data_IF_215810785144
#
_entry.id   IF_215810785144
#
_cell.length_a   1.000
_cell.length_b   1.000
_cell.length_c   1.000
_cell.angle_alpha   90.00
_cell.angle_beta   90.00
_cell.angle_gamma   90.00
#
_symmetry.space_group_name_H-M   'P 1'
#
loop_
_entity.id
_entity.type
_entity.pdbx_description
1 polymer ?
#
# COMPACT_ATOMS: atom_id res chain seq x y z
N UNK A 1 13.79 -19.47 7.45
CA UNK A 1 12.65 -20.76 8.06
C UNK A 1 11.45 -19.01 7.91
N UNK A 2 10.32 -19.54 6.49
CA UNK A 2 9.41 -18.60 6.64
C UNK A 2 8.38 -18.63 7.71
N UNK A 3 8.48 -17.62 8.75
CA UNK A 3 6.91 -18.12 9.97
C UNK A 3 5.93 -17.37 9.16
N UNK A 4 5.19 -18.54 8.82
CA UNK A 4 3.66 -18.42 8.63
C UNK A 4 3.14 -17.52 9.87
N UNK A 5 2.06 -16.55 9.53
CA UNK A 5 1.44 -16.02 10.46
C UNK A 5 0.81 -16.93 11.31
N UNK A 6 0.76 -17.17 12.47
CA UNK A 6 0.06 -18.19 13.30
C UNK A 6 -0.77 -16.69 14.14
N UNK A 7 -1.89 -17.63 13.96
CA UNK A 7 -3.47 -16.40 14.76
C UNK A 7 -3.29 -17.29 16.08
N UNK A 8 -4.12 -16.28 17.23
CA UNK A 8 -4.51 -17.05 18.52
C UNK A 8 -4.99 -17.71 18.90
N UNK A 9 -5.93 -17.52 17.68
CA UNK A 9 -7.20 -18.72 17.93
C UNK A 9 -6.35 -20.32 17.25
N UNK A 10 -5.37 -20.29 16.60
CA UNK A 10 -4.43 -21.39 15.96
C UNK A 10 -3.27 -21.89 17.28
N UNK A 11 -2.82 -20.87 18.15
CA UNK A 11 -2.22 -21.31 19.37
C UNK A 11 -2.84 -22.15 20.36
N UNK A 12 -4.32 -21.50 20.65
CA UNK A 12 -5.07 -22.08 21.44
C UNK A 12 -5.31 -23.23 21.26
N UNK A 13 -5.74 -23.86 19.99
CA UNK A 13 -5.88 -25.73 19.38
C UNK A 13 -4.32 -26.17 20.11
N UNK A 14 -2.90 -25.67 19.46
CA UNK A 14 -2.20 -27.01 19.98
C UNK A 14 -1.42 -26.37 21.47
N UNK A 15 -1.54 -25.51 21.62
CA UNK A 15 -1.03 -25.03 23.61
C UNK A 15 -2.37 -25.30 24.67
N UNK A 16 -3.49 -25.32 24.02
CA UNK A 16 -5.16 -25.39 25.24
C UNK A 16 -4.71 -24.09 25.52
N UNK A 17 -4.43 -22.75 25.67
CA UNK A 17 -4.65 -21.67 25.74
C UNK A 17 -5.81 -21.31 25.52
N UNK A 18 -6.28 -20.04 26.38
CA UNK A 18 -7.22 -18.90 25.86
C UNK A 18 -7.02 -17.80 25.03
N UNK A 19 -7.11 -18.26 23.62
CA UNK A 19 -6.89 -17.67 22.10
C UNK A 19 -7.44 -16.11 22.46
N UNK A 20 -8.85 -15.48 22.96
CA UNK A 20 -9.16 -14.18 23.48
C UNK A 20 -8.32 -13.68 23.97
N UNK A 21 -8.29 -14.21 25.37
CA UNK A 21 -7.13 -13.61 26.63
C UNK A 21 -5.86 -12.94 26.23
N UNK A 22 -5.47 -14.44 25.08
CA UNK A 22 -4.03 -14.33 25.55
C UNK A 22 -3.86 -13.24 23.43
N UNK A 23 -4.85 -13.03 22.85
CA UNK A 23 -4.86 -11.77 21.91
C UNK A 23 -4.70 -10.78 22.66
N UNK A 24 -5.83 -10.62 23.72
CA UNK A 24 -5.67 -8.90 24.54
C UNK A 24 -4.69 -9.08 25.15
N UNK A 25 -3.85 -10.01 25.72
CA UNK A 25 -2.42 -9.78 27.02
C UNK A 25 -1.51 -9.75 25.19
N UNK A 26 -1.42 -9.89 24.34
CA UNK A 26 0.00 -9.60 23.11
C UNK A 26 -0.54 -8.47 23.12
N UNK A 27 -1.52 -8.10 22.62
CA UNK A 27 -2.06 -6.69 22.04
C UNK A 27 -1.60 -5.78 23.35
N UNK A 28 -2.01 -5.88 24.42
CA UNK A 28 -2.03 -5.19 25.44
C UNK A 28 -0.91 -4.68 26.15
N UNK A 29 0.37 -5.84 26.38
CA UNK A 29 1.47 -5.75 27.22
C UNK A 29 2.79 -6.37 26.46
N UNK A 30 2.33 -7.24 25.14
CA UNK A 30 3.90 -8.12 24.79
C UNK A 30 4.22 -7.43 23.57
N UNK A 31 3.14 -6.88 22.64
CA UNK A 31 2.96 -6.20 21.44
C UNK A 31 3.82 -4.97 21.36
N UNK A 32 4.04 -4.22 23.02
CA UNK A 32 4.53 -3.13 23.10
C UNK A 32 3.52 -1.53 22.27
N UNK A 33 2.47 -2.06 21.94
CA UNK A 33 1.73 -1.30 20.86
C UNK A 33 1.24 0.24 21.79
N UNK A 34 0.75 -0.17 22.84
CA UNK A 34 0.76 1.00 24.03
C UNK A 34 1.31 1.86 23.84
N UNK A 35 2.78 2.00 23.96
CA UNK A 35 4.23 2.70 24.17
C UNK A 35 4.49 3.16 22.85
N UNK A 36 3.58 2.69 21.28
CA UNK A 36 4.35 3.07 20.19
C UNK A 36 4.22 5.06 19.78
N UNK A 37 5.43 5.38 19.29
CA UNK A 37 5.50 6.73 19.44
C UNK A 37 4.27 7.29 18.22
N UNK A 38 3.93 6.29 17.33
CA UNK A 38 3.30 6.85 16.26
C UNK A 38 1.41 6.45 16.60
N UNK A 39 1.48 5.56 18.22
CA UNK A 39 0.13 5.59 18.21
C UNK A 39 -1.07 6.42 18.21
N UNK A 40 -0.45 8.05 18.25
CA UNK A 40 -1.69 8.90 18.14
C UNK A 40 -2.27 9.35 17.14
N UNK A 41 -1.67 8.89 16.10
CA UNK A 41 -2.05 9.26 14.68
C UNK A 41 -1.78 8.07 13.68
N UNK A 42 -1.60 7.24 14.35
CA UNK A 42 -1.72 5.62 13.41
C UNK A 42 -2.81 5.34 13.17
N UNK A 43 -3.85 5.88 13.42
CA UNK A 43 -5.22 6.06 12.01
C UNK A 43 -5.30 6.42 11.17
N UNK A 44 -4.71 7.41 11.07
CA UNK A 44 -4.34 8.39 9.72
C UNK A 44 -2.88 8.19 9.16
N UNK A 45 -2.04 8.49 9.93
CA UNK A 45 -0.97 7.97 9.18
C UNK A 45 0.47 7.33 9.82
N UNK A 46 1.31 6.52 9.52
CA UNK A 46 2.19 5.78 9.36
C UNK A 46 3.35 5.49 9.17
N UNK A 47 4.81 6.66 9.41
CA UNK A 47 5.61 6.58 8.52
C UNK A 47 7.09 5.80 8.97
N UNK A 48 7.56 5.38 8.45
CA UNK A 48 8.96 4.23 8.47
C UNK A 48 10.06 5.23 7.74
N UNK A 49 10.79 6.37 8.20
CA UNK A 49 11.80 6.81 7.31
C UNK A 49 13.57 5.64 7.20
N UNK A 50 13.30 4.58 8.16
CA UNK A 50 14.27 3.99 8.13
C UNK A 50 14.19 2.60 7.19
N UNK A 51 13.09 2.51 6.56
CA UNK A 51 12.70 1.92 5.44
C UNK A 51 12.91 2.42 3.76
N UNK A 52 13.06 3.56 4.28
CA UNK A 52 13.88 3.84 2.49
C UNK A 52 14.88 3.41 1.62
N UNK A 53 14.52 3.73 0.61
CA UNK A 53 15.01 2.63 -0.43
C UNK A 53 15.32 3.62 -1.77
N UNK A 54 16.35 3.25 -2.62
CA UNK A 54 16.20 3.90 -4.35
C UNK A 54 15.20 3.59 -4.73
N UNK A 55 14.50 2.14 -4.60
CA UNK A 55 13.46 1.55 -5.36
C UNK A 55 12.20 1.95 -4.97
N UNK A 56 11.18 2.85 -5.04
CA UNK A 56 9.76 2.33 -4.67
C UNK A 56 8.49 2.46 -5.36
N UNK A 57 7.60 1.90 -4.46
CA UNK A 57 6.13 1.43 -4.98
C UNK A 57 5.14 2.59 -4.57
N UNK A 58 4.11 2.98 -5.14
CA UNK A 58 3.28 4.05 -4.26
C UNK A 58 2.12 3.05 -4.63
N UNK A 59 1.03 2.74 -3.90
CA UNK A 59 -0.33 2.09 -4.81
C UNK A 59 -1.62 2.73 -3.83
N UNK A 60 -2.69 2.20 -3.77
CA UNK A 60 -4.05 2.73 -3.25
C UNK A 60 -4.18 1.49 -3.08
N UNK A 61 -5.24 0.84 -1.89
CA UNK A 61 -5.75 -0.17 -1.44
C UNK A 61 -6.74 -0.11 -0.46
N UNK A 62 -8.28 -0.84 -0.68
CA UNK A 62 -9.05 -0.50 0.16
C UNK A 62 -8.74 -1.92 0.99
N UNK A 63 -8.37 -0.90 2.25
CA UNK A 63 -8.57 -2.23 3.87
C UNK A 63 -10.13 -2.60 4.04
N UNK A 64 -10.47 -3.22 5.18
CA UNK A 64 -11.71 -3.60 5.58
C UNK A 64 -12.86 -2.58 5.72
N UNK A 65 -14.18 -2.78 5.72
CA UNK A 65 -15.02 -1.64 5.40
C UNK A 65 -14.66 -0.41 4.27
N UNK A 66 -14.35 -0.81 3.60
CA UNK A 66 -14.33 0.21 1.79
C UNK A 66 -12.78 1.50 2.20
N UNK A 67 -12.35 1.71 3.35
CA UNK A 67 -11.37 2.45 3.67
C UNK A 67 -10.30 2.58 3.07
N UNK A 68 -10.28 3.93 2.35
CA UNK A 68 -8.75 3.51 1.09
C UNK A 68 -7.35 4.33 1.91
N UNK A 69 -6.58 3.75 2.01
CA UNK A 69 -5.51 4.02 1.86
C UNK A 69 -4.35 4.24 0.96
N UNK A 70 -2.91 5.27 0.99
CA UNK A 70 -2.48 5.30 0.29
C UNK A 70 -0.73 4.61 0.43
N UNK A 71 -0.11 3.58 -0.01
CA UNK A 71 1.04 2.62 0.76
C UNK A 71 2.04 3.27 -0.15
N UNK A 72 3.27 3.21 0.86
CA UNK A 72 4.65 3.53 0.08
C UNK A 72 5.40 2.33 0.28
N UNK A 73 5.98 1.96 -0.57
CA UNK A 73 6.78 0.09 0.12
C UNK A 73 8.12 0.48 -0.74
N UNK A 74 9.37 -0.02 -0.43
CA UNK A 74 10.18 -0.43 -0.73
C UNK A 74 10.27 -1.47 -1.61
N UNK A 75 10.62 -1.50 -2.61
CA UNK A 75 10.65 -2.55 -3.49
C UNK A 75 12.02 -3.30 -3.61
N UNK A 76 13.26 -3.02 -3.09
CA UNK A 76 14.58 -3.57 -2.20
C UNK A 76 14.01 -4.79 -1.27
N UNK A 77 13.34 -4.03 -0.40
CA UNK A 77 12.88 -4.51 0.68
C UNK A 77 11.94 -5.83 0.53
N UNK A 78 11.50 -6.32 -0.93
CA UNK A 78 10.40 -6.79 -1.08
C UNK A 78 10.60 -8.45 -0.61
N UNK A 79 9.21 -8.37 0.12
CA UNK A 79 9.06 -10.09 1.03
C UNK A 79 9.83 -10.26 2.23
N UNK A 80 10.27 -9.14 2.64
CA UNK A 80 11.17 -9.05 4.01
C UNK A 80 10.36 -8.15 4.53
N UNK A 81 11.00 -8.25 6.31
CA UNK A 81 11.12 -7.53 7.19
C UNK A 81 10.88 -5.47 6.65
N UNK A 82 11.03 -4.27 6.55
CA UNK A 82 10.96 -3.17 6.77
C UNK A 82 10.81 -2.96 5.44
N UNK A 83 9.79 -3.19 4.82
CA UNK A 83 9.30 -3.06 3.45
C UNK A 83 8.34 -1.91 3.19
N UNK A 84 7.69 -1.51 4.28
CA UNK A 84 6.45 -0.21 4.44
C UNK A 84 7.34 0.85 4.78
N UNK A 85 7.10 1.87 3.80
CA UNK A 85 7.85 3.53 4.47
C UNK A 85 6.73 4.28 4.89
N UNK A 86 5.63 4.22 4.39
CA UNK A 86 4.44 4.68 4.92
C UNK A 86 3.40 4.03 4.45
N UNK A 87 1.91 4.46 5.64
CA UNK A 87 0.86 3.90 5.23
C UNK A 87 -0.25 5.94 5.51
N UNK A 88 -0.97 6.09 4.83
CA UNK A 88 -1.64 7.02 4.61
C UNK A 88 -3.57 7.10 4.17
N UNK A 89 -4.17 7.27 5.34
CA UNK A 89 -5.64 7.02 5.30
C UNK A 89 -5.91 8.32 4.19
N UNK A 90 -6.69 7.84 3.37
CA UNK A 90 -7.24 8.45 1.94
C UNK A 90 -6.27 8.68 1.02
N UNK A 91 -6.74 9.33 -0.29
CA UNK A 91 -5.70 8.69 -1.30
C UNK A 91 -5.72 10.30 -2.25
N UNK A 92 -6.12 11.81 -1.09
CA UNK A 92 -5.58 13.19 -1.11
C UNK A 92 -4.24 13.37 -0.94
N UNK A 93 -4.11 13.71 -2.88
CA UNK A 93 -2.58 14.11 -2.70
C UNK A 93 -1.83 14.90 -1.77
N UNK A 94 -2.61 15.86 -1.32
CA UNK A 94 -2.01 16.92 -0.43
C UNK A 94 -1.78 16.29 0.79
N UNK A 95 -2.51 15.15 1.00
CA UNK A 95 -2.49 14.42 3.21
C UNK A 95 -1.35 13.57 2.78
N UNK A 96 -0.93 13.16 1.78
CA UNK A 96 0.06 11.99 1.30
C UNK A 96 1.39 12.97 1.11
N UNK A 97 1.04 13.85 0.16
CA UNK A 97 2.56 14.54 0.55
C UNK A 97 2.85 15.22 1.29
N UNK A 98 1.95 15.72 2.54
CA UNK A 98 2.50 16.38 3.84
C UNK A 98 3.04 15.62 4.60
N UNK A 99 2.74 13.84 4.68
CA UNK A 99 2.87 12.72 5.46
C UNK A 99 5.21 12.65 4.89
N UNK A 100 4.89 12.56 3.69
CA UNK A 100 6.14 12.06 2.76
C UNK A 100 6.78 13.42 3.08
N UNK A 101 6.76 14.75 3.43
CA UNK A 101 7.11 15.54 3.28
C UNK A 101 8.16 15.34 4.89
N UNK A 102 7.61 15.07 5.62
CA UNK A 102 8.53 15.08 6.91
C UNK A 102 9.46 13.66 6.80
N UNK A 103 9.71 12.75 6.44
CA UNK A 103 11.19 12.74 6.08
C UNK A 103 11.96 13.34 5.26
N UNK A 104 13.34 13.04 5.53
CA UNK A 104 14.29 14.33 5.92
C UNK A 104 14.49 13.91 3.57
N UNK A 105 15.06 15.73 3.62
CA UNK A 105 15.10 15.91 2.10
C UNK A 105 16.03 14.82 1.16
N UNK A 106 17.29 14.84 2.26
CA UNK A 106 18.50 13.89 1.44
C UNK A 106 18.07 12.43 1.22
N UNK A 107 16.95 11.54 2.00
CA UNK A 107 16.60 10.47 2.01
C UNK A 107 15.68 10.55 0.77
N UNK A 108 14.69 11.13 0.47
CA UNK A 108 13.64 11.68 -0.56
C UNK A 108 14.39 11.96 -1.93
N UNK A 109 15.39 12.71 -2.38
CA UNK A 109 16.29 13.00 -3.28
C UNK A 109 17.05 11.94 -3.35
N UNK A 110 17.39 10.82 -2.52
CA UNK A 110 18.07 9.79 -2.95
C UNK A 110 17.50 8.89 -3.53
N UNK A 111 15.78 8.81 -3.92
CA UNK A 111 15.31 7.86 -4.44
C UNK A 111 15.17 7.85 -6.08
N UNK A 112 15.73 6.88 -6.58
CA UNK A 112 15.76 6.77 -8.29
C UNK A 112 14.67 6.34 -8.68
N UNK A 113 13.78 5.79 -8.50
CA UNK A 113 12.50 5.32 -9.33
C UNK A 113 11.54 5.32 -8.13
N UNK A 114 10.66 5.59 -8.50
CA UNK A 114 8.87 5.56 -7.92
C UNK A 114 8.01 4.65 -9.15
N UNK A 115 7.73 3.30 -9.08
CA UNK A 115 6.81 2.27 -9.26
C UNK A 115 5.46 3.33 -8.72
N UNK A 116 4.45 3.34 -9.73
CA UNK A 116 3.14 4.53 -9.57
C UNK A 116 1.92 3.36 -10.66
N UNK A 117 0.69 3.90 -10.57
CA UNK A 117 -0.53 3.53 -11.52
C UNK A 117 -0.75 4.77 -11.95
N UNK A 118 -1.54 5.14 -13.19
CA UNK A 118 -1.86 6.08 -14.12
C UNK A 118 -2.30 7.11 -13.82
N UNK A 119 -2.52 7.03 -12.34
CA UNK A 119 -2.83 8.46 -11.80
C UNK A 119 -2.73 9.36 -11.93
N UNK A 120 -3.30 11.05 -12.00
CA UNK A 120 -2.73 12.07 -11.98
C UNK A 120 -2.61 12.58 -10.76
N UNK A 121 -3.05 12.35 -9.23
CA UNK A 121 -2.87 12.27 -8.09
C UNK A 121 -1.00 11.89 -7.86
N UNK A 122 -1.15 10.50 -8.15
CA UNK A 122 -0.24 9.48 -7.78
C UNK A 122 1.32 10.51 -8.50
N UNK A 123 1.11 10.71 -10.09
CA UNK A 123 1.95 11.74 -10.63
C UNK A 123 2.27 12.82 -9.86
N UNK A 124 1.65 13.36 -8.82
CA UNK A 124 1.79 14.83 -8.26
C UNK A 124 2.60 14.40 -7.05
N UNK A 125 1.71 13.52 -6.45
CA UNK A 125 2.65 12.89 -4.98
C UNK A 125 4.07 12.94 -5.30
N UNK A 126 4.31 11.68 -6.56
CA UNK A 126 5.76 11.59 -6.73
C UNK A 126 6.56 12.66 -6.89
N UNK A 127 5.92 13.68 -7.81
CA UNK A 127 6.82 15.07 -8.71
C UNK A 127 6.89 15.78 -7.11
N UNK A 128 6.31 15.74 -6.07
CA UNK A 128 6.41 16.63 -5.30
C UNK A 128 7.43 16.07 -3.81
N UNK A 129 6.87 14.88 -3.56
CA UNK A 129 8.15 13.94 -2.59
C UNK A 129 9.21 13.67 -3.01
N UNK A 130 9.43 13.43 -4.27
CA UNK A 130 10.66 13.17 -4.71
C UNK A 130 11.16 13.26 -6.32
N UNK A 131 11.19 14.29 -6.00
CA UNK A 131 11.72 15.16 -7.35
C UNK A 131 12.66 14.38 -8.28
N UNK A 132 13.64 13.75 -7.87
CA UNK A 132 14.78 13.18 -8.55
C UNK A 132 14.14 11.87 -9.77
N UNK A 133 13.74 11.65 -8.67
CA UNK A 133 12.84 10.05 -9.08
C UNK A 133 11.97 9.64 -10.31
N UNK A 134 13.07 8.81 -11.14
CA UNK A 134 12.29 8.69 -12.45
C UNK A 134 11.08 7.73 -12.13
N UNK A 135 9.76 7.99 -12.76
CA UNK A 135 8.51 7.42 -12.99
C UNK A 135 8.30 6.63 -13.15
N UNK A 136 8.15 5.10 -12.94
CA UNK A 136 7.48 3.81 -13.69
C UNK A 136 6.00 3.71 -13.63
N UNK A 137 5.65 3.48 -14.57
CA UNK A 137 4.33 3.07 -14.65
C UNK A 137 4.23 1.33 -14.31
N UNK A 138 3.09 1.00 -12.96
CA UNK A 138 3.03 -0.45 -12.83
C UNK A 138 2.44 -0.87 -14.28
N UNK A 139 3.11 -2.13 -14.52
CA UNK A 139 2.39 -2.88 -15.33
C UNK A 139 1.35 -3.66 -15.32
N UNK A 140 1.13 -4.10 -14.12
CA UNK A 140 -0.42 -4.54 -13.84
C UNK A 140 -1.18 -3.39 -14.31
N UNK A 141 -1.10 -2.11 -14.08
CA UNK A 141 -2.26 -1.27 -14.47
C UNK A 141 -2.70 -0.71 -15.85
N UNK A 142 -1.33 -0.99 -16.61
CA UNK A 142 -1.31 -0.94 -18.64
C UNK A 142 -2.09 -2.56 -18.63
N UNK A 143 -1.67 -3.41 -18.43
CA UNK A 143 -2.54 -4.54 -18.76
C UNK A 143 -3.66 -4.50 -18.25
N UNK A 144 -4.11 -4.03 -17.14
CA UNK A 144 -5.58 -3.91 -16.63
C UNK A 144 -6.40 -3.54 -17.99
N UNK A 145 -5.60 -2.27 -18.23
CA UNK A 145 -6.52 -0.98 -19.36
C UNK A 145 -6.71 -1.80 -20.60
N UNK A 146 -5.89 -2.49 -20.90
CA UNK A 146 -5.97 -3.37 -22.36
C UNK A 146 -7.05 -4.26 -22.30
N UNK A 147 -6.92 -5.15 -21.42
CA UNK A 147 -8.00 -5.74 -21.84
C UNK A 147 -8.98 -5.00 -21.34
N UNK A 148 -9.35 -4.31 -20.34
CA UNK A 148 -10.71 -3.69 -20.30
C UNK A 148 -11.28 -3.09 -21.85
N UNK A 149 -10.37 -2.52 -22.43
CA UNK A 149 -10.14 -1.81 -23.73
C UNK A 149 -10.80 -3.57 -24.60
N UNK A 150 -10.17 -4.18 -25.09
CA UNK A 150 -10.61 -5.55 -25.10
C UNK A 150 -11.80 -5.83 -25.02
N UNK A 151 -12.30 -5.68 -23.72
CA UNK A 151 -13.52 -6.42 -23.47
C UNK A 151 -14.85 -4.89 -23.98
N UNK A 152 -14.49 -4.25 -23.28
CA UNK A 152 -15.22 -3.23 -24.27
C UNK A 152 -15.71 -3.54 -25.94
N UNK A 153 -14.77 -3.63 -26.71
CA UNK A 153 -14.55 -4.06 -28.04
C UNK A 153 -15.78 -5.26 -28.03
N UNK A 154 -15.33 -6.09 -27.54
CA UNK A 154 -16.10 -7.61 -27.28
C UNK A 154 -17.55 -7.13 -27.27
N UNK A 155 -17.89 -6.39 -25.95
CA UNK A 155 -19.38 -6.04 -25.56
C UNK A 155 -19.82 -5.29 -27.02
N UNK A 156 -19.39 -4.42 -27.34
CA UNK A 156 -19.66 -3.33 -28.50
C UNK A 156 -19.83 -4.40 -29.80
N UNK A 157 -19.16 -4.90 -30.35
CA UNK A 157 -19.45 -6.21 -31.39
C UNK A 157 -20.50 -7.32 -31.53
N UNK A 158 -20.75 -7.49 -29.75
CA UNK A 158 -21.94 -8.63 -29.73
C UNK A 158 -23.40 -7.72 -30.04
N UNK A 159 -23.52 -6.53 -29.32
CA UNK A 159 -24.77 -5.59 -29.46
C UNK A 159 -24.99 -5.48 -30.83
N UNK A 160 -23.91 -5.03 -31.77
CA UNK A 160 -23.92 -4.82 -33.15
C UNK A 160 -24.60 -6.03 -33.70
N UNK A 161 -23.89 -6.95 -33.50
CA UNK A 161 -24.84 -8.35 -34.43
C UNK A 161 -26.03 -8.44 -33.77
N UNK A 162 -26.40 -8.45 -32.59
CA UNK A 162 -27.72 -8.77 -32.22
C UNK A 162 -28.68 -7.65 -32.95
N UNK A 163 -28.73 -6.28 -32.87
CA UNK A 163 -29.22 -5.45 -33.90
C UNK A 163 -29.41 -5.47 -35.28
N UNK A 164 -28.01 -6.22 -35.76
CA UNK A 164 -28.47 -6.23 -37.66
C UNK A 164 -29.14 -7.82 -37.47
N UNK A 165 -29.62 -8.09 -36.62
CA UNK A 165 -30.17 -9.79 -37.47
C UNK A 165 -31.95 -9.93 -37.19
N UNK A 166 -32.34 -8.43 -36.55
CA UNK A 166 -33.57 -8.15 -36.74
C UNK A 166 -34.23 -7.05 -38.03
#
# INVERSE_FOLDING_TARGET
METSPVTCRTLEEFYHIDGHTFEKQYKEVLSGYRNWEQLSHAGEWMLFPENMGPYLAIDETSLSNGELYTFVTNRDACTRECSLVAVVAGTKSEDVIAVLQRIDEESRYAVKEVTLDLSDSMRKIVRTAFPEASRVIDRFHIQKLACDAVQELRIKHRWTCHTAGQ
#
